data_IF_086441716492
#
_entry.id   IF_086441716492
#
_cell.length_a   1.000
_cell.length_b   1.000
_cell.length_c   1.000
_cell.angle_alpha   90.00
_cell.angle_beta   90.00
_cell.angle_gamma   90.00
#
_symmetry.space_group_name_H-M   'P 1'
#
loop_
_entity.id
_entity.type
_entity.pdbx_description
1 polymer ?
#
# COMPACT_ATOMS: atom_id res chain seq x y z
N UNK A 1 0.72 -28.82 -7.13
CA UNK A 1 1.77 -29.10 -6.28
C UNK A 1 2.27 -30.50 -7.33
N UNK A 2 1.46 -31.16 -7.69
CA UNK A 2 1.55 -32.41 -8.60
C UNK A 2 2.61 -32.65 -8.99
N UNK A 3 3.91 -31.40 -9.84
CA UNK A 3 4.69 -31.35 -10.48
C UNK A 3 6.18 -31.26 -10.46
N UNK A 4 6.32 -31.08 -8.60
CA UNK A 4 6.88 -31.63 -7.78
C UNK A 4 8.23 -30.00 -8.16
N UNK A 5 7.85 -29.10 -9.42
CA UNK A 5 8.44 -27.73 -9.39
C UNK A 5 8.91 -26.56 -8.94
N UNK A 6 9.43 -26.66 -7.81
CA UNK A 6 9.44 -24.97 -7.21
C UNK A 6 10.29 -24.01 -8.32
N UNK A 7 9.78 -23.76 -9.41
CA UNK A 7 9.64 -22.92 -10.56
C UNK A 7 9.79 -21.42 -9.59
N UNK A 8 8.66 -20.76 -9.16
CA UNK A 8 8.70 -19.99 -8.70
C UNK A 8 8.98 -19.48 -7.36
N UNK A 9 9.67 -20.72 -6.88
CA UNK A 9 10.01 -20.59 -5.34
C UNK A 9 11.65 -20.91 -5.26
N UNK A 10 12.56 -20.01 -6.23
CA UNK A 10 13.85 -19.54 -6.20
C UNK A 10 14.76 -20.52 -4.95
N UNK A 11 13.97 -19.29 -4.03
CA UNK A 11 15.08 -19.30 -2.47
C UNK A 11 14.39 -20.50 -2.19
N UNK A 12 13.50 -20.99 -1.37
CA UNK A 12 13.03 -23.15 -1.23
C UNK A 12 13.48 -23.37 -2.45
N UNK A 13 13.82 -23.63 -3.98
CA UNK A 13 14.49 -24.59 -4.74
C UNK A 13 16.26 -24.34 -4.44
N UNK A 14 16.98 -23.18 -3.81
CA UNK A 14 18.16 -23.21 -3.70
C UNK A 14 18.97 -23.49 -1.76
N UNK A 15 17.37 -23.33 -0.92
CA UNK A 15 17.90 -24.35 0.43
C UNK A 15 17.99 -25.88 0.00
N UNK A 16 16.90 -26.42 -0.71
CA UNK A 16 16.63 -27.79 -1.00
C UNK A 16 17.89 -28.16 -1.56
N UNK A 17 18.48 -27.14 -2.57
CA UNK A 17 20.15 -28.05 -3.24
C UNK A 17 21.31 -27.75 -2.39
N UNK A 18 21.14 -27.15 -1.10
CA UNK A 18 22.03 -26.20 -0.61
C UNK A 18 22.31 -27.41 1.16
N UNK A 19 20.95 -27.95 1.11
CA UNK A 19 20.71 -28.88 2.53
C UNK A 19 20.14 -29.98 2.10
N UNK A 20 20.07 -30.67 0.82
CA UNK A 20 19.36 -31.68 0.89
C UNK A 20 18.05 -31.82 1.46
N UNK A 21 17.44 -30.77 1.93
CA UNK A 21 16.47 -31.23 2.78
C UNK A 21 15.47 -31.50 1.74
N UNK A 22 14.49 -31.94 3.08
CA UNK A 22 13.47 -32.91 2.32
C UNK A 22 12.33 -31.45 2.43
N UNK A 23 11.39 -31.73 1.73
CA UNK A 23 10.27 -30.47 1.43
C UNK A 23 8.74 -31.60 1.94
N UNK A 24 8.18 -31.61 2.86
CA UNK A 24 6.81 -31.97 3.08
C UNK A 24 5.91 -31.18 2.31
N UNK A 25 5.36 -32.62 1.47
CA UNK A 25 4.92 -31.68 0.75
C UNK A 25 3.12 -31.14 1.08
N UNK A 26 2.95 -32.30 2.04
CA UNK A 26 2.02 -32.06 2.57
C UNK A 26 1.78 -30.39 3.16
N UNK A 27 2.85 -30.50 4.06
CA UNK A 27 3.19 -29.39 5.10
C UNK A 27 3.34 -27.89 4.33
N UNK A 28 3.89 -28.17 3.28
CA UNK A 28 4.11 -26.84 2.04
C UNK A 28 2.84 -26.88 1.74
N UNK A 29 1.84 -27.74 0.85
CA UNK A 29 0.33 -27.46 0.63
C UNK A 29 -0.39 -26.68 1.71
N UNK A 30 -0.43 -27.26 2.79
CA UNK A 30 -1.01 -26.46 3.51
C UNK A 30 -0.44 -24.92 4.15
N UNK A 31 0.84 -24.59 4.04
CA UNK A 31 0.99 -23.35 3.96
C UNK A 31 0.66 -22.26 2.83
N UNK A 32 0.69 -22.96 2.03
CA UNK A 32 0.31 -22.11 0.77
C UNK A 32 -0.78 -21.81 0.69
N UNK A 33 -1.93 -22.89 1.24
CA UNK A 33 -3.44 -22.95 1.48
C UNK A 33 -3.88 -21.55 2.42
N UNK A 34 -3.32 -21.84 3.57
CA UNK A 34 -3.84 -20.50 4.70
C UNK A 34 -2.84 -19.89 4.69
N UNK A 35 -2.09 -19.54 3.29
CA UNK A 35 -1.36 -17.91 2.59
C UNK A 35 -2.08 -16.90 1.84
N UNK A 36 -3.18 -18.51 0.88
CA UNK A 36 -3.90 -18.13 0.15
C UNK A 36 -5.44 -17.26 0.55
N UNK A 37 -5.46 -18.40 1.59
CA UNK A 37 -6.82 -18.33 2.17
C UNK A 37 -7.07 -16.63 3.02
N UNK A 38 -5.36 -16.31 3.80
CA UNK A 38 -5.32 -15.51 4.33
C UNK A 38 -5.48 -13.92 3.81
N UNK A 39 -4.50 -14.20 2.41
CA UNK A 39 -4.81 -13.15 1.78
C UNK A 39 -5.85 -12.65 1.00
N UNK A 40 -7.10 -13.84 0.67
CA UNK A 40 -8.42 -13.95 0.43
C UNK A 40 -9.00 -12.82 1.50
N UNK A 41 -8.95 -13.02 2.38
CA UNK A 41 -9.56 -12.52 3.29
C UNK A 41 -9.11 -11.10 3.75
N UNK A 42 -7.93 -10.95 3.69
CA UNK A 42 -7.39 -9.28 3.89
C UNK A 42 -7.46 -8.49 2.47
N UNK A 43 -7.73 -9.03 1.34
CA UNK A 43 -7.88 -8.36 0.17
C UNK A 43 -9.47 -8.05 0.36
N UNK A 44 -11.02 -9.09 0.74
CA UNK A 44 -11.72 -8.49 1.06
C UNK A 44 -11.98 -7.27 2.15
N UNK A 45 -11.35 -7.64 3.23
CA UNK A 45 -10.90 -6.49 4.03
C UNK A 45 -10.72 -5.00 3.59
N UNK A 46 -9.53 -4.97 2.32
CA UNK A 46 -9.04 -3.88 1.50
C UNK A 46 -10.12 -3.54 0.92
N UNK A 47 -11.27 -4.44 -0.03
CA UNK A 47 -11.99 -3.56 -0.77
C UNK A 47 -13.68 -2.91 0.18
N UNK A 48 -13.84 -3.47 1.57
CA UNK A 48 -14.11 -2.80 2.50
C UNK A 48 -14.09 -1.17 3.26
N UNK A 49 -12.72 -1.58 2.94
CA UNK A 49 -12.36 -0.12 3.64
C UNK A 49 -11.75 0.64 2.37
N UNK A 50 -12.73 0.56 1.54
CA UNK A 50 -12.48 1.16 0.39
C UNK A 50 -12.21 3.41 0.58
N UNK A 51 -12.98 3.77 1.29
CA UNK A 51 -13.14 4.98 1.60
C UNK A 51 -12.01 5.68 2.66
N UNK A 52 -11.48 4.43 3.21
CA UNK A 52 -10.39 5.11 4.44
C UNK A 52 -8.83 4.45 3.18
N UNK A 53 -9.11 4.17 2.03
CA UNK A 53 -7.41 3.89 1.38
C UNK A 53 -7.87 5.09 0.48
N UNK A 54 -8.77 5.40 0.07
CA UNK A 54 -9.41 6.85 -1.18
C UNK A 54 -8.73 8.17 -0.20
N UNK A 55 -9.04 7.92 0.47
CA UNK A 55 -8.39 9.40 2.31
C UNK A 55 -7.13 9.81 1.57
N UNK A 56 -6.17 9.04 1.35
CA UNK A 56 -4.88 9.62 1.53
C UNK A 56 -4.50 10.38 0.51
N UNK A 57 -5.39 9.92 -0.73
CA UNK A 57 -4.62 10.93 -2.01
C UNK A 57 -6.28 11.82 -2.12
N UNK A 58 -7.32 11.63 -1.61
CA UNK A 58 -8.70 12.77 -1.74
C UNK A 58 -9.33 12.84 -0.15
N UNK A 59 -8.17 13.20 1.09
CA UNK A 59 -8.97 13.45 2.01
C UNK A 59 -9.72 14.69 1.91
N UNK A 60 -10.67 15.72 1.43
CA UNK A 60 -11.31 17.12 0.82
C UNK A 60 -12.44 16.25 0.49
N UNK A 61 -12.98 15.24 -0.17
CA UNK A 61 -13.66 14.66 -0.50
C UNK A 61 -14.40 13.27 0.00
N UNK A 62 -13.68 13.29 0.62
CA UNK A 62 -13.83 11.56 2.29
C UNK A 62 -14.87 12.21 2.73
N UNK A 63 -16.47 10.55 2.90
CA UNK A 63 -17.30 11.00 3.72
C UNK A 63 -16.98 10.60 4.75
N UNK A 64 -16.83 11.30 6.00
CA UNK A 64 -16.48 10.56 7.69
C UNK A 64 -17.03 9.56 7.95
N UNK A 65 -18.28 9.33 7.68
CA UNK A 65 -19.07 8.10 7.80
C UNK A 65 -18.87 7.22 6.83
N UNK A 66 -18.27 6.69 5.82
CA UNK A 66 -17.80 5.36 5.38
C UNK A 66 -16.06 5.56 5.82
N UNK A 67 -15.28 6.34 6.27
CA UNK A 67 -14.01 5.65 7.00
C UNK A 67 -13.99 5.44 8.62
N UNK A 68 -13.41 3.82 8.15
CA UNK A 68 -12.86 2.82 9.74
C UNK A 68 -11.90 3.71 10.28
N UNK A 69 -12.17 4.24 11.24
CA UNK A 69 -11.68 4.60 12.20
C UNK A 69 -10.84 3.74 13.08
N UNK A 70 -11.95 3.20 13.38
CA UNK A 70 -11.38 2.13 14.65
C UNK A 70 -10.33 1.56 14.60
N UNK A 71 -9.46 1.00 13.63
CA UNK A 71 -8.31 0.16 13.62
C UNK A 71 -7.27 1.41 14.30
N UNK A 72 -7.30 2.59 14.63
CA UNK A 72 -5.83 3.64 14.80
C UNK A 72 -6.33 4.25 15.87
N UNK A 73 -7.46 4.35 16.58
CA UNK A 73 -7.86 4.39 18.26
C UNK A 73 -8.20 6.42 17.78
N UNK A 74 -8.82 6.80 16.66
CA UNK A 74 -9.13 7.99 16.22
C UNK A 74 -10.45 8.38 17.38
N UNK A 75 -10.10 9.73 17.54
CA UNK A 75 -11.57 10.27 17.74
C UNK A 75 -12.28 10.78 17.06
N UNK A 76 -13.15 10.85 16.68
CA UNK A 76 -14.20 10.78 15.66
C UNK A 76 -14.70 12.50 15.59
N UNK A 77 -14.77 13.02 16.88
CA UNK A 77 -15.25 14.35 16.74
C UNK A 77 -14.16 15.27 16.46
N UNK A 78 -13.16 15.10 17.06
CA UNK A 78 -11.71 15.72 16.26
C UNK A 78 -11.32 15.48 15.18
N UNK A 79 -11.67 13.97 14.74
CA UNK A 79 -11.19 14.10 13.15
C UNK A 79 -12.49 15.05 12.25
N UNK A 80 -13.62 14.76 12.61
CA UNK A 80 -13.97 15.75 11.72
C UNK A 80 -14.25 17.18 12.08
N UNK A 81 -13.68 17.69 13.09
CA UNK A 81 -13.37 19.19 13.19
C UNK A 81 -12.13 19.35 12.37
N UNK A 82 -11.01 18.85 12.47
CA UNK A 82 -9.82 18.90 11.72
C UNK A 82 -10.30 19.00 10.63
N UNK A 83 -10.96 17.83 9.88
CA UNK A 83 -11.35 18.02 8.42
C UNK A 83 -11.83 19.09 8.03
N UNK A 84 -12.93 19.02 8.42
CA UNK A 84 -13.95 20.61 8.03
C UNK A 84 -12.95 21.70 8.19
N UNK A 85 -11.83 21.59 9.29
CA UNK A 85 -10.85 23.10 9.30
C UNK A 85 -10.33 23.03 8.27
N UNK A 86 -9.61 21.76 7.37
CA UNK A 86 -8.81 21.05 6.75
C UNK A 86 -9.52 21.23 4.77
N UNK A 87 -10.82 21.68 4.57
CA UNK A 87 -11.54 21.92 3.57
C UNK A 87 -11.75 23.15 3.82
N UNK A 88 -12.05 23.88 4.71
CA UNK A 88 -12.28 25.41 4.55
C UNK A 88 -10.55 26.18 4.60
N UNK A 89 -9.66 25.65 5.20
CA UNK A 89 -8.68 26.35 4.74
C UNK A 89 -8.04 26.36 3.88
N UNK A 90 -7.96 27.84 2.48
CA UNK A 90 -7.74 27.83 1.31
C UNK A 90 -6.38 27.30 1.21
N UNK A 91 -4.95 27.79 2.29
CA UNK A 91 -3.93 27.19 2.44
C UNK A 91 -4.06 25.36 1.85
N UNK A 92 -4.48 24.77 2.70
CA UNK A 92 -4.42 23.26 2.98
C UNK A 92 -5.13 22.91 1.63
N UNK A 93 -6.75 23.40 1.23
CA UNK A 93 -7.24 22.63 0.56
C UNK A 93 -7.01 22.88 -0.99
N UNK A 94 -5.99 23.75 -1.10
CA UNK A 94 -5.14 24.26 -2.64
C UNK A 94 -3.80 22.89 -2.23
N UNK A 95 -3.56 22.92 -1.59
CA UNK A 95 -2.31 21.75 -1.35
C UNK A 95 -2.49 20.45 -1.66
N UNK A 96 -4.16 20.33 -0.69
CA UNK A 96 -4.34 18.97 -1.37
C UNK A 96 -5.05 18.51 -2.68
N UNK A 97 -5.35 19.76 -3.56
CA UNK A 97 -6.06 19.60 -4.43
C UNK A 97 -4.96 19.69 -5.65
N UNK A 98 -3.70 20.18 -5.22
CA UNK A 98 -2.47 20.20 -6.06
C UNK A 98 -2.36 18.61 -5.98
N UNK A 99 -1.36 18.24 -4.86
CA UNK A 99 -1.18 17.02 -4.98
C UNK A 99 -2.11 15.86 -5.30
N UNK A 100 -3.81 15.86 -5.30
CA UNK A 100 -4.23 15.20 -6.32
C UNK A 100 -4.35 14.95 -7.36
N UNK A 101 -4.58 16.25 -7.93
CA UNK A 101 -4.02 16.33 -9.76
C UNK A 101 -2.69 16.17 -10.03
N UNK A 102 -1.47 16.14 -9.52
CA UNK A 102 -0.40 15.88 -9.40
C UNK A 102 -0.35 13.92 -9.67
N UNK A 103 -1.04 13.89 -8.45
CA UNK A 103 -0.99 12.37 -8.50
C UNK A 103 -2.04 11.81 -9.90
N UNK A 104 -2.72 12.60 -10.15
CA UNK A 104 -3.34 11.97 -12.08
C UNK A 104 -2.54 12.34 -12.86
N UNK A 105 -1.98 13.38 -12.73
CA UNK A 105 -1.22 13.50 -14.37
C UNK A 105 0.32 12.39 -14.06
N UNK A 106 0.58 11.93 -12.78
CA UNK A 106 1.58 11.08 -13.18
C UNK A 106 1.18 9.74 -13.59
N UNK A 107 -0.38 9.12 -12.93
CA UNK A 107 -0.66 8.34 -13.88
C UNK A 107 -0.92 8.44 -15.09
N UNK A 108 -1.45 9.35 -15.87
CA UNK A 108 -1.76 9.61 -17.08
C UNK A 108 -0.21 9.28 -17.88
N UNK A 109 0.79 9.65 -17.09
CA UNK A 109 2.36 9.88 -17.55
C UNK A 109 2.72 8.45 -17.45
N UNK A 110 2.43 7.76 -17.04
CA UNK A 110 2.67 6.48 -16.91
C UNK A 110 2.59 5.41 -17.85
N UNK A 111 0.87 5.47 -17.76
CA UNK A 111 0.17 4.77 -18.74
C UNK A 111 1.06 5.48 -20.33
N UNK A 112 1.09 6.83 -20.80
CA UNK A 112 1.26 7.12 -21.85
C UNK A 112 2.81 6.49 -22.26
N UNK A 113 3.91 6.51 -21.02
CA UNK A 113 5.39 5.59 -21.42
C UNK A 113 4.84 4.24 -21.68
N UNK A 114 4.21 3.54 -20.77
CA UNK A 114 4.01 2.10 -21.02
C UNK A 114 3.70 1.93 -22.03
N UNK A 115 2.54 2.63 -22.85
CA UNK A 115 2.14 2.24 -24.08
C UNK A 115 3.00 2.92 -25.43
N UNK A 116 4.15 3.87 -24.90
CA UNK A 116 5.39 3.99 -26.01
C UNK A 116 6.39 3.38 -25.77
N UNK A 117 6.13 2.33 -24.80
CA UNK A 117 7.48 1.35 -24.38
C UNK A 117 8.98 2.28 -23.26
N UNK A 118 8.06 3.02 -23.16
CA UNK A 118 9.66 4.30 -22.83
C UNK A 118 10.23 3.88 -21.32
N UNK A 119 11.13 2.71 -21.10
CA UNK A 119 10.93 2.36 -19.82
C UNK A 119 12.30 3.01 -19.49
N UNK A 120 12.88 3.92 -19.76
CA UNK A 120 13.93 4.52 -19.10
C UNK A 120 13.15 5.97 -18.85
N UNK A 121 12.22 6.51 -19.58
CA UNK A 121 11.18 7.21 -18.93
C UNK A 121 10.25 7.39 -18.36
N UNK A 122 10.00 6.03 -17.85
CA UNK A 122 8.98 5.32 -17.03
C UNK A 122 9.87 5.57 -15.69
N UNK A 123 11.64 5.13 -15.13
CA UNK A 123 11.98 5.23 -14.34
C UNK A 123 12.56 7.22 -13.54
N UNK A 124 12.29 8.08 -14.37
CA UNK A 124 12.34 9.37 -13.87
C UNK A 124 11.12 9.88 -13.44
N UNK A 125 10.14 9.29 -13.84
CA UNK A 125 8.77 10.01 -13.22
C UNK A 125 8.94 9.81 -11.76
N UNK A 126 8.40 11.23 -11.23
CA UNK A 126 8.34 11.14 -9.95
C UNK A 126 7.85 10.04 -8.58
N UNK A 127 8.51 9.74 -7.78
CA UNK A 127 7.84 8.62 -6.44
C UNK A 127 6.49 9.29 -5.96
N UNK A 128 5.30 8.69 -6.17
CA UNK A 128 3.89 9.01 -5.83
C UNK A 128 4.34 9.08 -4.45
N UNK A 129 4.77 8.06 -3.37
CA UNK A 129 4.45 8.15 -2.05
C UNK A 129 5.47 9.21 -1.72
N UNK A 130 6.71 9.60 -1.96
CA UNK A 130 6.67 11.33 -1.41
C UNK A 130 6.27 12.09 -1.60
N UNK A 131 5.52 12.44 -2.77
CA UNK A 131 4.50 13.69 -3.14
C UNK A 131 3.49 13.13 -1.90
N UNK A 132 2.95 12.10 -1.87
CA UNK A 132 1.72 11.78 -1.01
C UNK A 132 2.49 12.21 0.97
N UNK A 133 3.70 11.83 1.02
CA UNK A 133 4.28 11.08 2.46
C UNK A 133 4.34 13.13 2.51
N UNK A 134 5.11 14.05 1.71
CA UNK A 134 5.18 15.39 1.77
C UNK A 134 4.24 16.15 1.84
N UNK A 135 3.59 16.08 0.95
CA UNK A 135 2.26 16.80 1.47
C UNK A 135 1.91 16.26 3.23
N UNK A 136 1.20 15.17 4.06
CA UNK A 136 1.23 14.72 4.82
C UNK A 136 1.73 15.21 5.85
N UNK A 137 2.97 14.95 5.75
CA UNK A 137 3.84 15.63 7.24
C UNK A 137 4.21 17.12 6.79
N UNK A 138 3.78 17.91 6.00
CA UNK A 138 3.57 19.26 6.20
C UNK A 138 2.20 19.89 7.18
N UNK A 139 1.61 18.97 7.58
CA UNK A 139 0.15 19.11 8.34
C UNK A 139 0.56 19.72 9.96
N UNK A 140 0.21 20.58 10.63
CA UNK A 140 1.22 21.01 11.86
C UNK A 140 -0.13 20.24 12.79
N UNK A 141 0.57 19.57 13.97
CA UNK A 141 0.23 18.90 14.98
C UNK A 141 -1.51 19.34 15.06
N UNK A 142 -1.50 20.45 14.89
CA UNK A 142 -3.30 20.12 15.54
C UNK A 142 -3.88 19.83 14.69
N UNK A 143 -3.58 18.91 13.26
CA UNK A 143 -4.40 17.66 12.96
C UNK A 143 -3.84 16.70 12.94
N UNK A 144 -3.48 16.36 14.41
CA UNK A 144 -3.09 15.06 14.70
C UNK A 144 -4.09 14.09 14.94
N UNK A 145 -5.43 14.02 15.00
CA UNK A 145 -6.15 12.98 14.46
C UNK A 145 -6.19 12.27 12.76
N UNK A 146 -6.40 13.36 11.99
CA UNK A 146 -5.90 13.82 10.56
C UNK A 146 -4.87 12.99 10.08
N UNK A 147 -3.16 13.32 11.10
CA UNK A 147 -2.32 12.13 10.66
C UNK A 147 -2.05 11.37 10.88
N UNK A 148 -2.62 10.67 11.99
CA UNK A 148 -2.77 9.86 12.45
C UNK A 148 -3.66 8.44 11.69
N UNK A 149 -4.59 9.35 11.08
CA UNK A 149 -5.27 8.26 10.44
C UNK A 149 -4.56 8.01 8.83
N UNK A 150 -4.05 9.41 8.39
CA UNK A 150 -3.03 9.07 7.33
C UNK A 150 -2.13 8.34 7.45
N UNK A 151 -1.14 8.02 8.33
CA UNK A 151 -0.19 7.34 8.33
C UNK A 151 0.03 6.04 9.01
N UNK A 152 -1.60 5.75 9.70
CA UNK A 152 -1.51 4.61 10.24
C UNK A 152 -2.75 3.73 8.56
N UNK A 153 -3.32 4.29 7.76
CA UNK A 153 -3.42 3.44 6.59
C UNK A 153 -1.99 3.60 5.54
N UNK A 154 -1.41 4.40 5.60
CA UNK A 154 -0.01 3.99 4.82
C UNK A 154 1.06 2.89 5.63
N UNK A 155 0.88 3.00 7.11
CA UNK A 155 1.53 1.83 7.51
C UNK A 155 0.90 0.29 7.38
N UNK A 156 -0.44 0.56 7.32
CA UNK A 156 -1.18 -0.92 7.08
C UNK A 156 -0.67 -1.51 5.87
N UNK A 157 -0.47 -0.34 4.49
CA UNK A 157 0.48 -0.79 3.58
C UNK A 157 2.21 -1.55 3.86
N UNK A 158 2.92 -0.78 4.47
CA UNK A 158 4.21 -0.26 4.93
C UNK A 158 4.57 -2.10 5.46
N UNK A 159 3.72 -2.34 6.76
CA UNK A 159 3.45 -3.77 6.91
C UNK A 159 3.55 -4.92 5.88
N UNK A 160 2.66 -5.29 5.30
CA UNK A 160 2.26 -5.97 4.47
C UNK A 160 3.56 -6.48 3.11
N UNK A 161 4.45 -5.45 3.25
CA UNK A 161 5.72 -5.80 2.48
C UNK A 161 6.78 -5.89 3.44
N UNK A 162 6.86 -5.30 4.72
CA UNK A 162 7.93 -5.58 5.47
C UNK A 162 8.60 -7.04 5.49
N UNK A 163 9.85 -7.09 4.65
CA UNK A 163 10.12 -8.19 5.05
C UNK A 163 10.62 -9.83 5.64
N UNK A 164 10.12 -9.00 6.72
CA UNK A 164 10.60 -9.29 8.03
C UNK A 164 8.97 -10.30 8.37
N UNK A 165 8.01 -9.98 7.94
CA UNK A 165 6.38 -10.43 8.29
C UNK A 165 6.23 -12.20 7.15
N UNK A 166 6.67 -11.83 5.90
CA UNK A 166 6.34 -12.68 5.02
C UNK A 166 7.66 -13.76 5.35
N UNK A 167 9.11 -13.32 5.87
CA UNK A 167 9.74 -14.05 6.18
C UNK A 167 10.09 -15.18 7.27
N UNK A 168 9.28 -14.39 8.45
CA UNK A 168 8.92 -14.79 10.14
C UNK A 168 7.75 -16.18 9.37
N UNK A 169 7.12 -15.97 8.81
CA UNK A 169 6.23 -16.91 8.94
C UNK A 169 6.76 -18.12 8.10
N UNK A 170 7.92 -18.29 7.97
CA UNK A 170 8.70 -19.19 7.16
C UNK A 170 10.10 -19.77 7.61
N UNK A 171 10.82 -18.84 8.40
CA UNK A 171 11.79 -19.67 9.33
C UNK A 171 12.27 -18.90 10.34
N UNK A 172 12.11 -19.11 11.48
CA UNK A 172 13.16 -18.46 12.52
C UNK A 172 13.77 -19.37 13.39
N UNK A 173 15.47 -19.44 13.27
CA UNK A 173 15.96 -19.06 14.35
C UNK A 173 17.33 -17.72 13.67
N UNK A 174 17.16 -16.58 14.57
CA UNK A 174 18.11 -15.68 14.57
C UNK A 174 19.28 -15.82 14.85
N UNK A 175 20.61 -15.14 14.57
CA UNK A 175 20.40 -13.51 15.03
C UNK A 175 21.37 -12.89 14.03
N UNK A 176 20.55 -11.30 14.19
CA UNK A 176 21.10 -10.16 14.48
C UNK A 176 22.58 -9.61 13.69
N UNK A 177 22.16 -8.64 12.74
CA UNK A 177 22.65 -7.20 13.06
C UNK A 177 22.03 -6.41 12.00
N UNK A 178 21.77 -4.99 11.60
CA UNK A 178 21.07 -4.61 10.80
C UNK A 178 21.38 -3.56 10.01
N UNK A 179 21.36 -3.41 8.87
CA UNK A 179 21.90 -1.96 8.03
C UNK A 179 19.87 -1.10 8.06
N UNK A 180 20.34 0.48 8.04
CA UNK A 180 19.48 0.88 8.15
C UNK A 180 18.70 1.40 7.12
N UNK A 181 19.19 1.69 5.91
CA UNK A 181 19.15 1.56 4.47
C UNK A 181 18.24 0.88 3.74
N UNK A 182 17.52 -0.53 4.51
CA UNK A 182 16.38 -1.17 3.72
C UNK A 182 15.12 -0.91 3.48
N UNK A 183 14.97 -0.09 5.35
CA UNK A 183 13.65 0.44 5.47
C UNK A 183 12.64 1.29 4.45
N UNK A 184 13.62 2.13 3.82
CA UNK A 184 12.88 2.99 2.91
C UNK A 184 12.79 2.17 1.50
N UNK A 185 13.32 1.31 1.46
CA UNK A 185 12.95 0.22 -0.05
C UNK A 185 11.71 -0.37 -0.03
N UNK A 186 11.53 -1.20 1.75
CA UNK A 186 10.62 -1.54 1.47
C UNK A 186 8.95 -0.92 1.68
N UNK A 187 9.07 0.11 2.31
CA UNK A 187 7.94 1.29 1.88
C UNK A 187 7.75 1.86 1.19
N UNK A 188 8.68 1.66 -0.01
CA UNK A 188 8.41 2.18 -1.52
C UNK A 188 7.87 1.28 -2.28
N UNK A 189 7.80 -0.24 -1.94
CA UNK A 189 6.92 -0.97 -2.46
C UNK A 189 5.73 -1.74 -2.50
N UNK A 190 5.72 -1.11 -0.99
CA UNK A 190 4.26 -0.90 -0.29
C UNK A 190 3.61 -0.10 -0.74
N UNK A 191 3.55 1.41 -0.96
CA UNK A 191 2.92 2.17 -1.73
C UNK A 191 2.50 2.07 -2.88
N UNK A 192 3.91 1.28 -3.72
CA UNK A 192 3.81 1.52 -5.36
C UNK A 192 2.52 -0.01 -5.71
N UNK A 193 2.27 -0.72 -4.70
CA UNK A 193 1.52 -1.77 -4.59
C UNK A 193 -0.15 -1.59 -4.33
N UNK A 194 -0.38 -0.73 -2.95
CA UNK A 194 -1.22 -0.09 -2.82
C UNK A 194 -2.26 0.65 -3.34
N UNK A 195 -1.14 1.85 -4.78
CA UNK A 195 -2.12 2.73 -5.10
C UNK A 195 -2.03 2.56 -6.52
N UNK A 196 -1.32 1.53 -7.11
CA UNK A 196 -2.15 1.14 -8.26
C UNK A 196 -3.08 -0.30 -8.03
N UNK A 197 -3.26 -0.50 -7.14
CA UNK A 197 -4.92 -1.31 -6.74
C UNK A 197 -5.70 -0.19 -6.42
N UNK A 198 -5.49 0.76 -6.08
CA UNK A 198 -6.46 2.17 -5.78
C UNK A 198 -6.82 2.70 -7.42
N UNK A 199 -5.66 2.75 -8.16
CA UNK A 199 -5.93 3.43 -9.58
C UNK A 199 -6.41 2.28 -10.62
N UNK A 200 -5.99 0.92 -10.51
CA UNK A 200 -6.95 -0.68 -10.97
C UNK A 200 -8.33 -0.12 -10.33
N UNK A 201 -8.90 0.20 -9.30
CA UNK A 201 -10.07 0.40 -9.24
C UNK A 201 -11.06 1.21 -9.47
N UNK A 202 -10.11 2.67 -9.45
CA UNK A 202 -10.91 3.07 -9.68
C UNK A 202 -11.07 3.05 -11.91
N UNK A 203 -10.33 3.18 -12.25
CA UNK A 203 -10.49 2.27 -13.69
C UNK A 203 -11.62 1.69 -13.97
N UNK A 204 -11.83 0.63 -13.28
CA UNK A 204 -12.54 0.02 -12.98
C UNK A 204 -14.10 0.55 -13.49
N UNK A 205 -14.36 1.90 -12.94
CA UNK A 205 -15.55 2.82 -12.31
C UNK A 205 -15.75 3.21 -13.68
N UNK A 206 -14.40 3.34 -14.90
CA UNK A 206 -14.77 4.89 -15.83
C UNK A 206 -15.07 3.68 -17.32
N UNK A 207 -15.08 2.56 -16.75
CA UNK A 207 -15.26 1.60 -17.93
C UNK A 207 -16.82 1.21 -17.88
N UNK A 208 -17.29 1.14 -16.60
CA UNK A 208 -18.58 0.87 -16.47
C UNK A 208 -19.75 1.93 -16.54
N UNK A 209 -19.47 2.77 -17.60
CA UNK A 209 -20.59 4.46 -17.11
C UNK A 209 -20.15 4.39 -19.24
N UNK A 210 -19.64 3.86 -19.94
CA UNK A 210 -19.57 3.65 -21.17
C UNK A 210 -20.14 2.09 -21.89
N UNK A 211 -21.04 1.58 -21.18
CA UNK A 211 -21.61 0.63 -21.82
C UNK A 211 -23.20 0.75 -21.63
#
# INVERSE_FOLDING_TARGET
>A
MESGKLLHFKNLKQYRIETNATIVANYFSIALKNMKDGFAVRFEQFKTNKSTLAFIVNPLNTNTNEINIEPFGIDAGSLQMQLLNLKTKDFWSGKFTELKSKLEELEVQKCMHIAQHKWTALKEIPRVEALIFGAWNSLPECYSEVKKLAYGVLTIFGSTYSKDSFTEVLLEPKPMNPDLGNKTKLLEKAGIMAISLLGKFQLKKISSHVE
#
